data_IF_200821253895
#
_entry.id   IF_200821253895
#
_cell.length_a   1.000
_cell.length_b   1.000
_cell.length_c   1.000
_cell.angle_alpha   90.00
_cell.angle_beta   90.00
_cell.angle_gamma   90.00
#
_symmetry.space_group_name_H-M   'P 1'
#
loop_
_entity.id
_entity.type
_entity.pdbx_description
1 polymer ?
#
# COMPACT_ATOMS: atom_id res chain seq x y z
N UNK A 1 3.23 -12.01 14.16
CA UNK A 1 2.23 -12.80 13.60
C UNK A 1 1.03 -12.09 12.25
N UNK A 2 0.75 -12.70 11.73
CA UNK A 2 -0.54 -12.11 10.86
C UNK A 2 -1.92 -12.28 11.25
N UNK A 3 -2.76 -11.50 11.07
CA UNK A 3 -4.42 -11.56 11.41
C UNK A 3 -4.75 -11.49 10.32
N UNK A 4 -6.31 -12.13 11.06
CA UNK A 4 -7.36 -11.81 9.88
C UNK A 4 -7.85 -10.31 10.00
N UNK A 5 -8.24 -9.75 8.75
CA UNK A 5 -8.34 -8.41 8.78
C UNK A 5 -7.35 -7.20 8.97
N UNK A 6 -6.11 -7.94 9.13
CA UNK A 6 -4.71 -6.97 9.04
C UNK A 6 -4.73 -6.75 7.33
N UNK A 7 -3.85 -6.13 6.60
CA UNK A 7 -3.54 -5.62 5.57
C UNK A 7 -2.13 -6.40 5.28
N UNK A 8 -1.69 -6.97 4.46
CA UNK A 8 -0.18 -6.86 3.95
C UNK A 8 0.36 -6.40 2.97
N UNK A 9 1.34 -5.86 2.58
CA UNK A 9 2.29 -5.43 1.41
C UNK A 9 3.04 -6.45 1.00
N UNK A 10 3.12 -6.81 0.07
CA UNK A 10 4.30 -7.60 -0.77
C UNK A 10 5.51 -7.08 -1.68
N UNK A 11 6.30 -7.86 -2.24
CA UNK A 11 7.71 -7.42 -2.47
C UNK A 11 7.45 -6.59 -3.81
N UNK A 12 5.82 -7.42 -4.38
CA UNK A 12 6.03 -6.30 -6.05
C UNK A 12 4.77 -5.48 -5.45
N UNK A 13 4.99 -4.75 -4.25
CA UNK A 13 3.89 -3.99 -3.65
C UNK A 13 2.17 -3.81 -4.12
N UNK A 14 1.56 -5.43 -3.59
CA UNK A 14 0.63 -5.64 -4.14
C UNK A 14 0.31 -5.42 -2.43
N UNK A 15 -0.69 -4.93 -2.04
CA UNK A 15 -1.34 -4.32 -0.89
C UNK A 15 -2.83 -4.91 -0.75
N UNK A 16 -3.12 -6.38 -0.03
CA UNK A 16 -4.23 -6.79 0.15
C UNK A 16 -4.94 -7.12 1.55
N UNK A 17 -5.82 -7.61 2.23
CA UNK A 17 -6.53 -7.67 3.38
C UNK A 17 -6.47 -9.40 3.76
N UNK A 18 -6.31 -9.56 4.64
CA UNK A 18 -5.76 -10.58 4.99
C UNK A 18 -7.45 -11.38 5.50
N UNK A 19 -7.14 -12.97 5.16
CA UNK A 19 -8.39 -13.34 5.26
C UNK A 19 -8.32 -14.72 5.91
N UNK A 20 -6.97 -15.41 5.66
CA UNK A 20 -6.81 -16.51 6.42
C UNK A 20 -5.27 -16.30 6.61
N UNK A 21 -4.98 -16.05 7.77
CA UNK A 21 -3.18 -16.05 7.50
C UNK A 21 -2.33 -17.01 7.70
N UNK A 22 -2.70 -18.96 8.01
CA UNK A 22 -2.44 -20.04 8.03
C UNK A 22 -2.92 -20.77 6.93
N UNK A 23 -2.34 -20.47 5.34
CA UNK A 23 -3.34 -20.90 4.47
C UNK A 23 -2.45 -22.08 3.97
N UNK A 24 -2.81 -23.35 3.64
CA UNK A 24 -2.21 -24.47 3.33
C UNK A 24 -0.77 -24.87 3.49
N UNK A 25 -0.29 -25.68 4.67
CA UNK A 25 0.59 -25.46 5.21
C UNK A 25 1.81 -24.64 5.94
N UNK A 26 0.79 -23.22 6.27
CA UNK A 26 1.30 -22.53 6.69
C UNK A 26 2.28 -21.44 6.33
N UNK A 27 2.04 -21.49 4.68
CA UNK A 27 3.15 -21.12 3.75
C UNK A 27 3.00 -19.81 2.93
N UNK A 28 1.25 -19.84 2.77
CA UNK A 28 0.65 -18.81 2.21
C UNK A 28 -0.33 -18.23 3.05
N UNK A 29 -0.44 -16.73 3.26
CA UNK A 29 -1.62 -15.67 3.69
C UNK A 29 -2.77 -16.14 2.30
N UNK A 30 -3.41 -16.41 2.80
CA UNK A 30 -4.90 -16.20 1.78
C UNK A 30 -5.37 -14.85 1.86
N UNK A 31 -5.73 -13.33 1.23
CA UNK A 31 -5.91 -12.49 1.39
C UNK A 31 -7.32 -12.25 0.34
N UNK A 32 -7.79 -11.21 0.20
CA UNK A 32 -9.38 -11.11 -0.34
C UNK A 32 -9.36 -10.76 -2.19
N UNK A 33 -8.06 -10.89 -2.34
CA UNK A 33 -7.69 -10.22 -3.80
C UNK A 33 -6.88 -11.91 -4.32
N UNK A 34 -6.21 -12.16 -3.45
CA UNK A 34 -5.18 -13.35 -3.75
C UNK A 34 -4.57 -14.17 -2.53
N UNK A 35 -3.70 -15.24 -3.46
CA UNK A 35 -2.81 -15.71 -2.02
C UNK A 35 -1.22 -15.46 -2.25
N UNK A 36 -0.64 -15.18 -0.96
CA UNK A 36 0.98 -15.07 -1.13
C UNK A 36 1.75 -15.49 -0.75
N UNK A 37 2.88 -16.04 -0.58
CA UNK A 37 3.89 -16.86 0.24
C UNK A 37 4.00 -15.82 1.31
N UNK A 38 3.84 -16.04 1.93
CA UNK A 38 4.78 -15.72 3.01
C UNK A 38 6.03 -15.07 3.34
N UNK A 39 6.92 -15.55 2.27
CA UNK A 39 8.31 -15.19 2.41
C UNK A 39 8.32 -13.87 1.44
N UNK A 40 7.17 -13.92 -0.18
CA UNK A 40 7.21 -12.08 -0.37
C UNK A 40 6.24 -11.28 0.97
N UNK A 41 5.15 -11.56 1.60
CA UNK A 41 5.31 -10.34 2.47
C UNK A 41 6.47 -9.71 3.22
N UNK A 42 6.52 -8.26 3.24
CA UNK A 42 7.00 -7.46 3.77
C UNK A 42 7.03 -6.87 4.90
N UNK A 43 5.64 -6.71 5.37
CA UNK A 43 5.03 -5.88 6.51
C UNK A 43 3.41 -6.25 6.19
N UNK A 44 2.82 -6.55 7.31
CA UNK A 44 1.62 -6.47 7.98
C UNK A 44 0.98 -5.63 9.05
N UNK A 45 -0.24 -5.05 9.08
CA UNK A 45 -0.74 -3.64 9.49
C UNK A 45 -2.16 -3.98 9.61
N UNK A 46 -2.68 -3.40 10.98
CA UNK A 46 -4.05 -3.35 11.07
C UNK A 46 -4.28 -2.34 10.11
N UNK A 47 -4.12 -1.14 9.67
CA UNK A 47 -4.75 -0.29 9.25
C UNK A 47 -3.54 -0.04 8.03
N UNK A 48 -4.51 0.42 6.67
CA UNK A 48 -3.88 0.37 5.36
C UNK A 48 -2.53 1.72 5.40
N UNK A 49 -2.97 2.86 6.12
CA UNK A 49 -1.94 4.03 6.27
C UNK A 49 -0.57 3.70 6.79
N UNK A 50 -0.84 2.72 7.79
CA UNK A 50 0.73 1.85 8.43
C UNK A 50 1.02 1.27 7.23
N UNK A 51 1.01 1.08 6.07
CA UNK A 51 1.68 0.33 4.64
C UNK A 51 2.04 1.32 3.92
N UNK A 52 1.75 2.76 3.84
CA UNK A 52 2.71 3.24 3.07
C UNK A 52 4.02 3.54 3.40
N UNK A 53 4.42 3.72 1.66
CA UNK A 53 6.11 4.40 2.17
C UNK A 53 6.12 5.23 1.61
N UNK A 54 7.65 5.97 1.42
CA UNK A 54 7.96 6.83 0.85
C UNK A 54 8.38 6.52 -0.97
N UNK A 55 7.61 7.10 -1.55
CA UNK A 55 7.74 6.36 -3.09
C UNK A 55 5.98 6.10 -3.53
N UNK A 56 5.31 5.85 -2.66
CA UNK A 56 3.72 5.79 -2.72
C UNK A 56 3.04 6.68 -3.72
N UNK A 57 2.23 6.66 -4.34
CA UNK A 57 0.96 7.60 -4.59
C UNK A 57 -0.17 7.09 -4.11
N UNK A 58 -1.09 8.54 -3.07
CA UNK A 58 -2.02 7.79 -2.22
C UNK A 58 -3.39 8.99 -2.91
N UNK A 59 -4.59 8.42 -3.16
CA UNK A 59 -5.77 8.96 -3.26
C UNK A 59 -6.52 9.24 -2.09
N UNK A 60 -6.14 10.65 -1.89
CA UNK A 60 -6.97 11.07 -0.70
C UNK A 60 -7.99 12.10 -0.76
N UNK A 61 -9.26 11.79 0.56
CA UNK A 61 -10.29 12.58 0.13
C UNK A 61 -10.64 13.39 0.93
N UNK A 62 -10.90 14.74 1.35
CA UNK A 62 -10.66 15.89 2.11
C UNK A 62 -12.59 16.11 2.48
N UNK A 63 -13.01 15.65 3.09
CA UNK A 63 -14.36 15.97 3.55
C UNK A 63 -15.39 15.43 2.01
N UNK A 64 -16.48 16.30 1.93
CA UNK A 64 -17.70 15.71 0.78
C UNK A 64 -17.17 15.45 -0.39
N UNK A 65 -16.90 16.74 -0.62
CA UNK A 65 -16.45 17.17 -2.74
C UNK A 65 -14.74 16.95 -3.25
N UNK A 66 -13.81 16.99 -1.99
CA UNK A 66 -12.65 16.77 -2.80
C UNK A 66 -11.33 15.81 -2.80
N UNK A 67 -10.96 15.18 -3.74
CA UNK A 67 -10.28 14.49 -3.70
C UNK A 67 -8.91 14.93 -4.56
N UNK A 68 -7.88 14.46 -3.64
CA UNK A 68 -6.52 15.01 -4.80
C UNK A 68 -5.36 13.20 -4.44
N UNK A 69 -4.63 13.54 -5.48
CA UNK A 69 -3.38 12.36 -5.32
C UNK A 69 -2.24 12.90 -4.76
N UNK A 70 -1.86 12.69 -3.95
CA UNK A 70 -0.30 12.94 -3.25
C UNK A 70 0.70 11.94 -3.28
N UNK A 71 2.21 12.49 -4.28
CA UNK A 71 2.52 11.74 -4.42
C UNK A 71 4.06 11.45 -2.43
N UNK A 72 4.45 10.53 -2.00
CA UNK A 72 5.01 10.46 -1.12
C UNK A 72 6.60 10.45 -1.14
N UNK A 73 7.09 11.96 -1.38
CA UNK A 73 7.98 12.17 -1.66
C UNK A 73 9.29 12.01 -0.98
N UNK A 74 9.11 11.72 0.56
CA UNK A 74 9.67 11.85 1.57
C UNK A 74 9.02 11.29 2.99
N UNK A 75 9.61 11.53 3.72
CA UNK A 75 9.40 10.55 5.19
C UNK A 75 8.72 12.26 5.71
N UNK A 76 8.87 13.13 5.69
CA UNK A 76 8.06 14.62 6.14
C UNK A 76 6.81 14.58 5.71
N UNK A 77 6.52 14.44 4.55
CA UNK A 77 5.39 14.03 3.69
C UNK A 77 4.41 12.80 4.21
N UNK A 78 5.06 11.76 4.94
CA UNK A 78 4.69 10.33 4.82
C UNK A 78 4.02 10.57 6.67
N UNK A 79 4.67 11.56 7.25
CA UNK A 79 4.65 11.82 9.04
C UNK A 79 3.23 13.06 8.63
N UNK A 80 3.14 13.96 8.06
CA UNK A 80 2.02 14.57 7.84
C UNK A 80 0.96 14.30 6.81
N UNK A 81 0.65 13.21 6.26
CA UNK A 81 -0.03 12.20 5.71
C UNK A 81 -0.63 11.54 6.55
N UNK A 82 -0.13 10.42 7.62
CA UNK A 82 -0.03 9.65 9.06
C UNK A 82 -0.89 10.55 9.94
N UNK A 83 -0.77 11.95 10.23
CA UNK A 83 -1.53 13.04 11.15
C UNK A 83 -2.63 13.71 10.51
N UNK A 84 -2.96 14.03 9.06
CA UNK A 84 -3.94 14.72 9.02
C UNK A 84 -4.81 13.30 8.48
N UNK A 85 -4.70 12.07 8.72
CA UNK A 85 -5.26 11.22 8.35
C UNK A 85 -6.16 10.44 9.74
N UNK A 86 -5.77 10.64 10.84
CA UNK A 86 -6.08 10.65 12.09
C UNK A 86 -7.09 11.65 12.13
N UNK A 87 -7.35 13.10 11.82
CA UNK A 87 -7.85 14.04 11.97
C UNK A 87 -9.32 13.82 10.88
N UNK A 88 -8.97 14.06 9.96
CA UNK A 88 -10.46 14.10 8.66
C UNK A 88 -10.09 13.57 7.59
N UNK A 89 -8.74 13.22 7.31
CA UNK A 89 -8.60 12.55 5.52
C UNK A 89 -8.88 11.04 5.45
N UNK A 90 -9.19 10.79 4.22
CA UNK A 90 -9.58 9.74 3.87
C UNK A 90 -8.68 8.83 2.93
N UNK A 91 -8.20 8.03 3.32
CA UNK A 91 -7.52 7.46 1.99
C UNK A 91 -8.22 6.71 1.01
N UNK A 92 -8.28 6.39 -0.28
CA UNK A 92 -9.35 6.21 -1.08
C UNK A 92 -8.79 4.60 -1.61
N UNK A 93 -7.23 4.93 -1.89
CA UNK A 93 -6.93 4.13 -2.67
C UNK A 93 -5.22 4.66 -2.77
N UNK A 94 -3.98 3.44 -2.32
CA UNK A 94 -3.07 3.18 -2.55
C UNK A 94 -2.56 2.98 -3.91
N UNK A 95 -1.14 3.40 -4.72
CA UNK A 95 -0.62 2.84 -6.04
C UNK A 95 0.69 2.96 -5.42
N UNK A 96 1.55 1.47 -5.14
CA UNK A 96 2.44 1.30 -4.09
C UNK A 96 3.75 1.99 -5.47
N UNK A 97 4.90 2.32 -5.18
CA UNK A 97 6.02 2.44 -5.66
C UNK A 97 6.46 1.60 -6.80
N UNK A 98 6.39 -0.07 -5.90
CA UNK A 98 6.37 -0.78 -7.21
C UNK A 98 5.40 -1.03 -8.26
N UNK A 99 4.24 -1.28 -7.69
CA UNK A 99 2.79 -1.06 -9.19
C UNK A 99 3.72 -0.11 -9.63
N UNK A 100 3.60 1.28 -9.39
CA UNK A 100 4.24 2.53 -10.38
C UNK A 100 4.71 2.05 -11.30
N UNK A 101 5.94 1.92 -10.48
CA UNK A 101 7.54 1.27 -11.26
C UNK A 101 7.12 0.15 -12.40
N UNK A 102 6.51 -0.97 -12.54
CA UNK A 102 5.74 -1.76 -12.95
C UNK A 102 5.06 -1.76 -14.46
N UNK A 103 4.26 -0.38 -14.04
CA UNK A 103 3.40 -0.12 -15.16
C UNK A 103 3.72 0.79 -15.76
N UNK A 104 4.29 2.12 -15.46
CA UNK A 104 4.56 3.30 -16.08
C UNK A 104 5.63 3.49 -17.52
N UNK A 105 4.97 4.41 -18.20
CA UNK A 105 6.11 4.55 -19.55
C UNK A 105 7.22 5.61 -18.77
N UNK A 106 8.14 4.91 -19.16
CA UNK A 106 9.71 6.35 -18.76
C UNK A 106 9.90 6.59 -20.32
N UNK A 107 10.59 7.73 -19.86
CA UNK A 107 10.27 9.02 -20.93
C UNK A 107 11.77 9.29 -20.76
N UNK A 108 12.64 9.30 -22.05
CA UNK A 108 13.67 9.66 -21.95
C UNK A 108 15.02 8.90 -22.13
N UNK A 109 14.55 7.59 -22.07
CA UNK A 109 15.54 6.52 -22.59
C UNK A 109 15.74 6.10 -24.25
N UNK A 110 15.73 7.18 -24.89
CA UNK A 110 16.17 7.18 -26.20
C UNK A 110 17.40 7.55 -26.64
N UNK A 111 18.50 7.95 -25.94
CA UNK A 111 19.64 8.53 -26.19
C UNK A 111 21.06 7.47 -25.29
N UNK A 112 20.65 6.57 -25.84
CA UNK A 112 22.01 5.87 -25.97
C UNK A 112 22.61 4.94 -26.87
#
# INVERSE_FOLDING_TARGET
>A
MIEVNEYVRTKKGSIDKVINPNYYMSIYVECEKGMYLLDNVVKHRKQPIDLIEVGDIVRIRTGLYSSFMEFIDNEECLLILKEQVKKFWAIEEILTKEQFEANCYKVGEEDE
#
